data_IF_698035267448
#
_entry.id   IF_698035267448
#
_cell.length_a   1.000
_cell.length_b   1.000
_cell.length_c   1.000
_cell.angle_alpha   90.00
_cell.angle_beta   90.00
_cell.angle_gamma   90.00
#
_symmetry.space_group_name_H-M   'P 1'
#
loop_
_entity.id
_entity.type
_entity.pdbx_description
1 polymer ?
#
# COMPACT_ATOMS: atom_id res chain seq x y z
N UNK A 1 12.44 -21.82 -86.68
CA UNK A 1 11.62 -20.27 -86.92
C UNK A 1 10.53 -20.33 -86.12
N UNK A 2 11.25 -19.47 -85.05
CA UNK A 2 10.53 -19.12 -83.73
C UNK A 2 9.75 -18.18 -84.13
N UNK A 3 7.89 -17.78 -83.71
CA UNK A 3 7.79 -16.90 -83.85
C UNK A 3 7.50 -16.25 -82.69
N UNK A 4 7.98 -15.16 -82.12
CA UNK A 4 8.27 -14.46 -81.45
C UNK A 4 6.98 -13.61 -81.18
N UNK A 5 5.94 -14.04 -80.07
CA UNK A 5 5.04 -13.54 -79.67
C UNK A 5 4.87 -11.74 -79.43
N UNK A 6 4.09 -11.51 -80.18
CA UNK A 6 3.61 -9.74 -80.19
C UNK A 6 3.80 -9.39 -78.72
N UNK A 7 4.43 -8.60 -78.02
CA UNK A 7 4.75 -7.84 -77.17
C UNK A 7 3.50 -6.71 -76.88
N UNK A 8 2.33 -7.03 -76.40
CA UNK A 8 1.39 -6.62 -76.30
C UNK A 8 1.58 -5.10 -75.05
N UNK A 9 1.94 -4.01 -76.12
CA UNK A 9 2.48 -2.49 -75.78
C UNK A 9 0.75 -2.00 -74.61
N UNK A 10 0.90 -1.88 -73.44
CA UNK A 10 -0.07 -1.94 -72.24
C UNK A 10 -0.19 -0.69 -72.64
N UNK A 11 -1.43 -0.21 -72.71
CA UNK A 11 -2.10 0.41 -73.19
C UNK A 11 -2.39 1.39 -71.94
N UNK A 12 -2.31 2.61 -72.05
CA UNK A 12 -2.18 3.85 -70.83
C UNK A 12 -3.08 3.46 -70.23
N UNK A 13 -4.41 3.39 -70.38
CA UNK A 13 -5.41 2.65 -69.44
C UNK A 13 -5.05 1.54 -68.95
N UNK A 14 -4.62 0.80 -69.13
CA UNK A 14 -4.23 -0.08 -68.05
C UNK A 14 -2.76 -0.26 -67.02
N UNK A 15 -2.26 1.02 -67.36
CA UNK A 15 -1.42 1.59 -66.32
C UNK A 15 -1.96 2.24 -65.09
N UNK A 16 -3.37 2.89 -65.64
CA UNK A 16 -4.12 3.84 -64.60
C UNK A 16 -4.86 2.69 -63.44
N UNK A 17 -5.39 2.16 -64.26
CA UNK A 17 -5.90 0.61 -63.98
C UNK A 17 -5.07 -0.13 -62.70
N UNK A 18 -3.94 -0.61 -62.96
CA UNK A 18 -2.59 -0.90 -61.93
C UNK A 18 -2.83 -0.35 -60.85
N UNK A 19 -2.26 0.87 -61.04
CA UNK A 19 -1.87 1.92 -59.85
C UNK A 19 -3.52 2.37 -59.12
N UNK A 20 -4.54 2.17 -59.37
CA UNK A 20 -5.57 2.75 -58.82
C UNK A 20 -5.66 1.30 -58.45
N UNK A 21 -5.86 0.02 -58.76
CA UNK A 21 -6.01 -1.10 -57.76
C UNK A 21 -4.66 -1.37 -56.53
N UNK A 22 -3.06 -0.65 -57.02
CA UNK A 22 -2.33 -0.54 -55.80
C UNK A 22 -3.01 0.43 -55.05
N UNK A 23 -3.00 1.48 -55.19
CA UNK A 23 -3.94 2.63 -54.22
C UNK A 23 -5.03 1.96 -53.35
N UNK A 24 -6.02 1.08 -54.30
CA UNK A 24 -7.10 0.30 -53.40
C UNK A 24 -6.39 -0.54 -52.25
N UNK A 25 -5.87 -1.24 -52.92
CA UNK A 25 -4.42 -2.05 -51.82
C UNK A 25 -4.37 -1.86 -50.49
N UNK A 26 -3.37 -0.76 -51.07
CA UNK A 26 -2.91 0.29 -49.62
C UNK A 26 -3.42 0.47 -48.40
N UNK A 27 -5.15 1.78 -49.56
CA UNK A 27 -5.52 1.90 -48.43
C UNK A 27 -6.29 1.23 -47.52
N UNK A 28 -6.68 -0.31 -48.29
CA UNK A 28 -7.64 -0.96 -47.93
C UNK A 28 -7.02 -1.84 -46.07
N UNK A 29 -5.65 -2.41 -46.75
CA UNK A 29 -4.70 -2.39 -45.64
C UNK A 29 -4.28 -1.34 -44.33
N UNK A 30 -4.26 -0.34 -44.59
CA UNK A 30 -3.96 1.34 -44.21
C UNK A 30 -5.24 1.32 -42.98
N UNK A 31 -6.76 1.03 -43.62
CA UNK A 31 -7.87 1.57 -43.05
C UNK A 31 -8.64 -0.06 -42.32
N UNK A 32 -7.77 -1.48 -42.11
CA UNK A 32 -7.25 -2.65 -41.46
C UNK A 32 -6.86 -2.50 -40.43
N UNK A 33 -5.53 -1.64 -40.74
CA UNK A 33 -4.31 -1.84 -39.51
C UNK A 33 -5.08 -0.60 -38.64
N UNK A 34 -5.73 0.61 -39.18
CA UNK A 34 -6.21 1.68 -38.31
C UNK A 34 -7.27 1.73 -37.65
N UNK A 35 -8.19 0.26 -38.05
CA UNK A 35 -9.26 -0.65 -37.60
C UNK A 35 -8.94 -1.56 -35.82
N UNK A 36 -7.66 -2.23 -36.05
CA UNK A 36 -7.00 -3.13 -35.44
C UNK A 36 -6.67 -2.22 -34.01
N UNK A 37 -5.69 -1.15 -34.36
CA UNK A 37 -5.38 -0.25 -33.38
C UNK A 37 -6.67 0.42 -32.81
N UNK A 38 -7.38 0.98 -33.05
CA UNK A 38 -8.76 1.43 -32.52
C UNK A 38 -9.18 0.27 -32.16
N UNK A 39 -9.59 -1.12 -32.06
CA UNK A 39 -10.25 -1.94 -31.17
C UNK A 39 -9.39 -2.44 -30.17
N UNK A 40 -8.05 -2.45 -30.47
CA UNK A 40 -6.30 -2.94 -29.06
C UNK A 40 -7.08 -1.91 -28.31
N UNK A 41 -6.65 -0.44 -28.87
CA UNK A 41 -6.82 0.79 -28.12
C UNK A 41 -8.10 0.89 -26.72
N UNK A 42 -9.66 0.28 -27.48
CA UNK A 42 -10.42 0.48 -26.86
C UNK A 42 -10.35 -1.10 -25.48
N UNK A 43 -9.70 -1.81 -26.11
CA UNK A 43 -9.46 -3.37 -25.61
C UNK A 43 -8.80 -3.18 -24.06
N UNK A 44 -7.43 -2.37 -23.98
CA UNK A 44 -6.38 -1.96 -23.06
C UNK A 44 -7.46 -1.02 -22.40
N UNK A 45 -7.60 0.10 -22.93
CA UNK A 45 -9.16 1.08 -21.98
C UNK A 45 -9.39 0.05 -20.92
N UNK A 46 -10.59 -0.98 -21.32
CA UNK A 46 -11.69 -1.64 -20.67
C UNK A 46 -10.35 -2.30 -19.47
N UNK A 47 -9.27 -3.00 -19.57
CA UNK A 47 -8.54 -3.26 -19.14
C UNK A 47 -7.46 -2.48 -18.35
N UNK A 48 -7.48 -1.75 -18.14
CA UNK A 48 -7.10 -0.63 -17.52
C UNK A 48 -8.13 -0.46 -16.52
N UNK A 49 -9.30 0.29 -16.74
CA UNK A 49 -10.25 0.66 -16.05
C UNK A 49 -10.79 -0.04 -15.23
N UNK A 50 -11.16 -1.73 -15.55
CA UNK A 50 -10.60 -2.84 -14.68
C UNK A 50 -9.95 -3.32 -13.28
N UNK A 51 -8.90 -2.23 -13.77
CA UNK A 51 -7.89 -2.85 -12.76
C UNK A 51 -7.57 -1.63 -11.96
N UNK A 52 -8.39 -0.50 -12.92
CA UNK A 52 -8.04 0.79 -11.95
C UNK A 52 -9.35 0.64 -10.34
N UNK A 53 -10.50 0.06 -11.39
CA UNK A 53 -11.74 -0.08 -10.52
C UNK A 53 -11.18 -1.35 -9.06
N UNK A 54 -10.17 -2.50 -9.37
CA UNK A 54 -9.64 -3.09 -8.59
C UNK A 54 -8.91 -2.79 -7.30
N UNK A 55 -8.07 -1.46 -7.84
CA UNK A 55 -7.32 -0.89 -6.70
C UNK A 55 -8.19 0.12 -5.97
N UNK A 56 -9.44 0.69 -6.73
CA UNK A 56 -10.18 1.40 -5.76
C UNK A 56 -10.72 0.41 -4.47
N UNK A 57 -10.81 -0.76 -4.93
CA UNK A 57 -11.82 -1.51 -3.95
C UNK A 57 -10.95 -1.85 -2.77
N UNK A 58 -9.49 -2.73 -3.41
CA UNK A 58 -8.40 -2.16 -2.08
C UNK A 58 -8.00 -1.62 -1.51
N UNK A 59 -8.09 -0.11 -1.69
CA UNK A 59 -7.81 0.75 -1.08
C UNK A 59 -9.11 1.08 -0.12
N UNK A 60 -9.76 1.70 -0.62
CA UNK A 60 -11.07 1.36 0.01
C UNK A 60 -11.14 0.44 1.63
N UNK A 61 -10.79 -0.97 0.96
CA UNK A 61 -10.44 -2.17 2.43
C UNK A 61 -9.40 -1.51 3.36
N UNK A 62 -8.20 -0.87 2.68
CA UNK A 62 -7.07 -0.33 3.28
C UNK A 62 -7.38 0.64 3.99
N UNK A 63 -8.44 1.61 3.82
CA UNK A 63 -8.46 3.19 4.70
C UNK A 63 -9.44 2.52 5.86
N UNK A 64 -10.61 1.52 5.66
CA UNK A 64 -11.10 0.84 6.56
C UNK A 64 -10.32 0.41 7.36
N UNK A 65 -8.97 -0.20 7.14
CA UNK A 65 -8.33 -1.30 7.87
C UNK A 65 -7.23 0.26 8.89
N UNK A 66 -7.29 1.07 8.38
CA UNK A 66 -6.70 2.41 8.97
C UNK A 66 -7.69 2.62 10.00
N UNK A 67 -8.53 2.84 9.63
CA UNK A 67 -9.95 3.78 10.69
C UNK A 67 -10.08 3.03 11.76
N UNK A 68 -9.95 1.41 11.85
CA UNK A 68 -10.23 0.58 12.23
C UNK A 68 -9.22 0.35 13.62
N UNK A 69 -8.16 0.95 13.06
CA UNK A 69 -6.89 1.27 14.33
C UNK A 69 -6.71 2.32 14.63
N UNK A 70 -7.00 3.64 14.20
CA UNK A 70 -6.79 5.13 14.61
C UNK A 70 -6.63 5.10 16.48
N UNK A 71 -8.17 4.86 16.65
CA UNK A 71 -8.60 4.98 18.38
C UNK A 71 -7.62 4.25 19.05
N UNK A 72 -7.19 2.96 18.91
CA UNK A 72 -6.30 2.18 18.98
C UNK A 72 -5.27 2.00 19.20
N UNK A 73 -4.29 2.92 18.72
CA UNK A 73 -3.21 3.05 18.32
C UNK A 73 -2.65 4.38 19.52
N UNK A 74 -3.92 5.43 19.15
CA UNK A 74 -4.14 6.96 20.26
C UNK A 74 -3.77 6.52 21.46
N UNK A 75 -4.51 5.36 21.72
CA UNK A 75 -4.97 4.77 23.14
C UNK A 75 -3.79 4.21 23.79
N UNK A 76 -3.33 3.22 22.85
CA UNK A 76 -2.25 2.58 23.47
C UNK A 76 -0.97 3.91 23.25
N UNK A 77 -0.34 4.85 22.66
CA UNK A 77 0.68 5.77 22.40
C UNK A 77 0.45 6.74 24.29
N UNK A 78 -0.95 6.92 24.48
CA UNK A 78 -1.47 7.61 25.86
C UNK A 78 -1.36 6.72 26.67
N UNK A 79 -1.94 5.46 26.61
CA UNK A 79 -1.31 4.55 27.98
C UNK A 79 0.39 4.17 28.87
N UNK A 80 1.04 4.68 27.19
CA UNK A 80 2.56 4.01 27.07
C UNK A 80 3.26 5.74 27.82
N UNK A 81 2.55 6.84 27.84
CA UNK A 81 2.75 7.89 28.07
C UNK A 81 2.64 8.02 29.41
N UNK A 82 1.42 7.39 29.72
CA UNK A 82 1.16 7.49 31.54
C UNK A 82 1.43 6.74 32.05
N UNK A 83 2.06 5.53 31.99
CA UNK A 83 3.00 4.97 32.46
C UNK A 83 4.22 5.41 32.80
N UNK A 84 4.99 5.67 31.69
CA UNK A 84 5.75 6.88 31.50
C UNK A 84 6.03 7.90 32.54
N UNK A 85 4.73 8.74 32.75
CA UNK A 85 4.55 9.91 33.83
C UNK A 85 4.77 9.06 35.63
N UNK A 86 3.96 8.38 35.46
CA UNK A 86 4.04 7.41 36.73
C UNK A 86 5.33 7.29 36.99
N UNK A 87 5.94 5.96 36.30
CA UNK A 87 7.40 5.73 36.68
C UNK A 87 8.60 6.65 37.28
N UNK A 88 7.83 7.55 36.66
CA UNK A 88 9.10 9.20 36.48
C UNK A 88 8.48 10.16 38.07
N UNK A 89 7.37 10.29 38.36
CA UNK A 89 7.12 11.52 38.93
C UNK A 89 7.27 10.74 40.27
N UNK A 90 7.30 9.04 40.21
CA UNK A 90 7.50 8.83 41.72
C UNK A 90 6.36 8.27 42.68
N UNK A 91 5.11 8.96 41.94
CA UNK A 91 3.93 8.79 42.44
C UNK A 91 3.30 7.65 43.27
N UNK A 92 3.11 7.12 44.50
CA UNK A 92 2.52 6.37 45.01
C UNK A 92 0.96 5.92 44.39
N UNK A 93 0.94 5.25 42.82
CA UNK A 93 -0.63 4.38 42.81
C UNK A 93 -0.11 3.38 43.33
N UNK A 94 -1.68 3.24 44.04
CA UNK A 94 -2.15 1.68 43.95
C UNK A 94 -1.45 0.63 43.24
N UNK A 95 -1.06 -0.59 43.19
CA UNK A 95 -0.53 -1.51 42.42
C UNK A 95 -1.45 -2.02 41.03
N UNK A 96 -2.89 -1.35 41.41
CA UNK A 96 -4.16 -1.96 40.57
C UNK A 96 -3.86 -1.31 39.20
N UNK A 97 -3.32 0.23 39.63
CA UNK A 97 -3.43 1.28 38.42
C UNK A 97 -2.07 0.74 37.71
N UNK A 98 -1.29 0.58 38.26
CA UNK A 98 -0.15 0.53 37.19
C UNK A 98 -0.17 -0.52 36.69
N UNK A 99 -0.79 -2.01 37.30
CA UNK A 99 -0.94 -3.58 36.43
C UNK A 99 -1.73 -2.92 35.11
N UNK A 100 -2.69 -2.04 35.48
CA UNK A 100 -3.67 -1.59 33.80
C UNK A 100 -2.43 -1.47 33.02
N UNK A 101 -2.03 -0.44 32.96
CA UNK A 101 -1.39 0.36 32.16
C UNK A 101 0.11 -0.57 31.53
N UNK A 102 0.52 -1.28 32.48
CA UNK A 102 1.48 -2.48 31.95
C UNK A 102 0.96 -3.54 31.21
N UNK A 103 -0.75 -3.75 31.18
CA UNK A 103 -0.96 -4.72 30.50
C UNK A 103 -1.44 -4.42 29.05
N UNK A 104 -2.06 -3.23 28.93
CA UNK A 104 -2.35 -2.87 28.16
C UNK A 104 -1.49 -1.91 26.79
N UNK A 105 -0.04 -1.58 27.61
CA UNK A 105 0.63 -1.31 26.46
C UNK A 105 1.61 -2.19 25.30
N UNK A 106 1.51 -3.64 26.52
CA UNK A 106 1.90 -5.04 25.43
C UNK A 106 0.99 -5.21 24.36
N UNK A 107 -0.19 -4.61 23.74
CA UNK A 107 -0.68 -4.60 22.84
C UNK A 107 -0.04 -4.15 21.90
N UNK A 108 -0.32 -4.90 20.56
CA UNK A 108 0.14 -4.05 18.97
C UNK A 108 -0.78 -4.57 17.76
N UNK A 109 -1.39 -3.35 16.98
CA UNK A 109 -1.95 -3.51 15.84
C UNK A 109 -1.26 -3.39 15.25
N UNK A 110 -1.46 -4.61 14.20
CA UNK A 110 -0.81 -4.61 13.36
C UNK A 110 -1.77 -4.40 11.82
N UNK A 111 -1.72 -3.82 11.13
CA UNK A 111 -2.21 -3.15 9.88
C UNK A 111 -2.25 -4.44 9.24
N UNK A 112 -3.52 -5.07 8.11
CA UNK A 112 -3.12 -6.10 7.39
C UNK A 112 -3.53 -5.35 6.25
N UNK A 113 -2.12 -4.67 5.09
CA UNK A 113 -2.38 -4.06 4.37
C UNK A 113 -3.01 -5.33 2.90
N UNK A 114 -3.45 -5.15 2.38
CA UNK A 114 -4.26 -5.83 1.02
C UNK A 114 -2.78 -4.92 -0.22
N UNK A 115 -2.22 -5.67 -1.31
CA UNK A 115 -1.31 -5.03 -1.98
C UNK A 115 -1.06 -5.59 -3.63
N UNK A 116 -2.23 -6.63 -3.38
CA UNK A 116 -2.15 -7.35 -4.85
C UNK A 116 -2.94 -6.51 -5.89
N UNK A 117 -3.66 -5.82 -5.76
CA UNK A 117 -3.97 -4.84 -7.40
C UNK A 117 -3.20 -4.00 -7.46
N UNK A 118 -2.85 -3.62 -6.42
CA UNK A 118 -1.21 -2.39 -6.10
C UNK A 118 -0.18 -3.11 -7.34
N UNK A 119 0.18 -3.96 -6.93
CA UNK A 119 1.32 -4.94 -7.78
C UNK A 119 0.64 -5.63 -9.08
N UNK A 120 -0.67 -5.92 -9.42
CA UNK A 120 -1.07 -6.55 -10.45
C UNK A 120 -1.20 -5.20 -11.31
N UNK A 121 -1.61 -3.77 -11.12
CA UNK A 121 -1.76 -2.68 -11.84
C UNK A 121 -0.08 -1.97 -12.30
N UNK A 122 1.04 -2.21 -11.28
CA UNK A 122 2.00 -1.53 -11.57
C UNK A 122 3.10 -2.73 -12.34
N UNK A 123 2.43 -3.61 -12.45
CA UNK A 123 3.63 -4.96 -13.29
C UNK A 123 2.50 -4.50 -15.02
N UNK A 124 1.40 -4.43 -14.93
CA UNK A 124 0.42 -3.86 -16.28
C UNK A 124 0.85 -2.71 -17.37
N UNK A 125 0.69 -3.20 -18.37
CA UNK A 125 1.49 -2.15 -19.83
C UNK A 125 0.21 -1.83 -20.34
N UNK A 126 -1.09 -1.62 -20.10
CA UNK A 126 -2.26 -1.26 -20.59
C UNK A 126 -1.80 -0.11 -21.46
N UNK A 127 -1.82 0.95 -20.38
CA UNK A 127 -1.30 2.44 -21.32
C UNK A 127 -0.57 3.03 -20.50
N UNK A 128 0.22 3.98 -21.19
CA UNK A 128 1.53 4.82 -20.91
C UNK A 128 0.43 6.13 -20.03
N UNK A 129 -1.07 6.47 -20.20
CA UNK A 129 -1.30 8.04 -19.40
C UNK A 129 -1.94 7.53 -18.70
N UNK A 130 -1.36 6.56 -17.77
CA UNK A 130 -1.56 7.34 -16.10
C UNK A 130 -0.30 7.04 -15.25
N UNK A 131 0.64 7.90 -16.05
CA UNK A 131 2.07 7.87 -15.07
C UNK A 131 2.54 8.02 -13.20
N UNK A 132 1.37 9.50 -13.82
CA UNK A 132 0.61 10.09 -12.37
C UNK A 132 0.46 9.05 -11.22
N UNK A 133 -0.78 8.23 -11.63
CA UNK A 133 -1.41 7.34 -10.84
C UNK A 133 -0.57 5.73 -10.32
N UNK A 134 0.65 4.92 -11.53
CA UNK A 134 1.84 4.52 -11.02
C UNK A 134 2.49 5.08 -10.08
N UNK A 135 3.18 6.49 -10.11
CA UNK A 135 4.26 6.48 -9.27
C UNK A 135 3.32 6.66 -7.93
N UNK A 136 2.32 6.97 -7.69
CA UNK A 136 1.32 7.53 -6.46
C UNK A 136 1.37 6.23 -5.90
N UNK A 137 0.91 4.90 -6.35
CA UNK A 137 1.18 3.81 -6.40
C UNK A 137 2.29 3.26 -5.98
N UNK A 138 3.69 3.78 -5.97
CA UNK A 138 5.17 3.12 -5.94
C UNK A 138 4.91 3.88 -4.64
N UNK A 139 4.43 4.94 -4.16
CA UNK A 139 4.68 5.95 -3.38
C UNK A 139 4.50 5.00 -2.40
N UNK A 140 3.08 4.50 -2.27
CA UNK A 140 2.28 4.11 -1.49
C UNK A 140 2.61 3.01 -0.87
N UNK A 141 2.49 1.87 -2.15
CA UNK A 141 3.40 0.95 -1.77
C UNK A 141 4.72 0.68 -0.92
N UNK A 142 5.78 2.04 -0.96
CA UNK A 142 6.66 1.83 -0.37
C UNK A 142 6.45 1.65 0.90
N UNK A 143 5.49 3.00 1.33
CA UNK A 143 5.13 3.44 3.09
C UNK A 143 3.96 1.82 3.55
N UNK A 144 3.49 1.40 2.93
CA UNK A 144 2.42 0.24 3.06
C UNK A 144 3.77 -0.83 3.89
N UNK A 145 4.79 -1.41 2.62
CA UNK A 145 6.06 -2.10 3.15
C UNK A 145 7.01 -1.60 4.31
N UNK A 146 7.47 -0.37 4.51
CA UNK A 146 7.65 0.25 5.62
C UNK A 146 7.18 0.21 7.10
N UNK A 147 5.47 0.27 6.64
CA UNK A 147 4.85 0.81 8.38
C UNK A 147 4.66 -0.73 8.76
N UNK A 148 4.90 -1.56 7.75
CA UNK A 148 4.46 -3.54 7.70
C UNK A 148 6.03 -3.69 8.68
N UNK A 149 7.04 -3.70 8.23
CA UNK A 149 8.47 -3.77 8.59
C UNK A 149 8.71 -3.13 10.01
N UNK A 150 8.34 -2.22 10.55
CA UNK A 150 8.03 -1.21 11.40
C UNK A 150 7.65 -1.85 12.95
N UNK A 151 6.27 -2.01 11.96
CA UNK A 151 5.49 -2.86 13.17
C UNK A 151 5.73 -4.25 13.56
N UNK A 152 6.76 -4.83 12.42
CA UNK A 152 7.46 -6.46 12.86
C UNK A 152 8.50 -6.26 14.04
N UNK A 153 9.10 -4.98 13.73
CA UNK A 153 10.59 -4.85 14.30
C UNK A 153 9.81 -4.23 15.82
N UNK A 154 9.20 -3.77 15.94
CA UNK A 154 8.38 -3.35 17.62
C UNK A 154 7.77 -4.46 18.20
N UNK A 155 6.94 -5.58 17.71
CA UNK A 155 6.38 -5.96 18.26
C UNK A 155 7.74 -7.21 18.36
N UNK A 156 8.54 -7.54 17.31
CA UNK A 156 9.76 -8.59 17.91
C UNK A 156 10.81 -7.87 19.62
N UNK A 157 10.40 -6.39 19.79
CA UNK A 157 11.45 -6.01 20.67
C UNK A 157 10.45 -6.29 21.91
N UNK A 158 9.02 -5.86 21.89
CA UNK A 158 8.58 -5.85 23.10
C UNK A 158 8.48 -7.34 23.08
N UNK A 159 8.32 -8.31 22.68
CA UNK A 159 8.23 -9.72 22.63
C UNK A 159 9.86 -10.08 23.41
N UNK A 160 11.15 -9.63 23.27
CA UNK A 160 12.18 -9.64 23.56
C UNK A 160 12.76 -8.87 24.92
N UNK A 161 11.95 -7.42 25.12
CA UNK A 161 12.59 -6.70 26.05
C UNK A 161 11.51 -6.57 27.11
N UNK A 162 10.18 -6.64 26.72
CA UNK A 162 9.20 -6.19 28.02
C UNK A 162 8.42 -7.43 28.18
N UNK A 163 8.08 -8.41 27.30
CA UNK A 163 7.72 -9.57 28.04
C UNK A 163 8.51 -10.27 28.78
N UNK A 164 9.76 -10.28 28.61
CA UNK A 164 11.02 -11.03 28.96
C UNK A 164 10.77 -9.90 30.48
N UNK A 165 10.15 -9.06 31.11
CA UNK A 165 9.73 -8.04 32.02
C UNK A 165 8.61 -8.72 32.65
N UNK A 166 7.75 -8.86 31.90
CA UNK A 166 6.39 -8.90 32.73
C UNK A 166 6.42 -10.66 33.00
N UNK A 167 6.82 -11.60 31.99
CA UNK A 167 6.61 -13.03 32.48
C UNK A 167 7.35 -12.90 33.78
N UNK A 168 8.37 -12.22 34.56
CA UNK A 168 9.34 -12.24 35.37
C UNK A 168 8.76 -12.15 36.77
N UNK A 169 8.05 -10.90 36.40
CA UNK A 169 7.52 -9.73 37.56
C UNK A 169 6.27 -9.44 37.79
N UNK A 170 4.95 -10.13 36.91
CA UNK A 170 3.83 -9.78 36.70
C UNK A 170 3.39 -11.07 36.42
N UNK A 171 2.14 -11.03 37.58
CA UNK A 171 1.03 -12.58 37.49
C UNK A 171 0.14 -12.30 36.63
N UNK A 172 -0.11 -12.69 35.06
CA UNK A 172 -0.92 -12.59 34.34
C UNK A 172 -2.25 -13.33 34.79
N UNK A 173 -2.38 -13.90 35.43
CA UNK A 173 -3.27 -14.51 35.75
C UNK A 173 -4.26 -14.02 37.03
N UNK A 174 -3.50 -13.37 38.31
CA UNK A 174 -4.34 -12.55 39.07
C UNK A 174 -4.10 -10.93 38.46
N UNK A 175 -3.51 -10.62 37.55
CA UNK A 175 -3.41 -9.17 37.04
C UNK A 175 -2.76 -8.33 38.33
N UNK A 176 -1.71 -8.91 38.64
CA UNK A 176 -1.09 -8.32 39.82
C UNK A 176 0.62 -8.21 39.63
N UNK A 177 1.32 -7.36 39.83
CA UNK A 177 2.92 -6.96 40.13
C UNK A 177 3.20 -7.60 41.64
N UNK A 178 4.26 -8.82 41.04
CA UNK A 178 4.93 -9.76 42.10
C UNK A 178 5.65 -8.69 42.43
N UNK A 179 7.03 -8.28 42.02
CA UNK A 179 7.39 -7.57 42.34
C UNK A 179 7.72 -5.87 42.19
N UNK A 180 8.36 -5.24 42.86
CA UNK A 180 8.56 -3.31 42.35
C UNK A 180 9.86 -3.17 42.13
N UNK A 181 10.75 -3.80 42.49
CA UNK A 181 12.19 -3.55 42.88
C UNK A 181 12.80 -3.20 40.71
N UNK A 182 11.96 -4.01 40.19
CA UNK A 182 12.38 -4.17 38.63
C UNK A 182 11.79 -2.94 37.90
N UNK A 183 10.80 -2.83 38.41
CA UNK A 183 9.75 -1.31 37.48
C UNK A 183 10.21 -0.27 38.02
N UNK A 184 10.58 0.16 39.17
CA UNK A 184 11.53 1.26 39.69
C UNK A 184 12.74 0.81 39.16
N UNK A 185 13.13 0.05 38.35
CA UNK A 185 15.07 0.27 37.60
C UNK A 185 15.16 1.08 36.95
N UNK A 186 16.01 1.56 37.21
CA UNK A 186 16.64 2.84 35.71
C UNK A 186 16.16 1.96 33.69
N UNK A 187 16.13 0.50 34.15
CA UNK A 187 16.47 -0.01 33.19
C UNK A 187 14.84 -0.16 32.37
N UNK A 188 13.90 -0.71 33.05
CA UNK A 188 12.82 -0.64 33.07
C UNK A 188 11.84 0.80 32.40
N UNK A 189 12.33 1.83 32.71
CA UNK A 189 12.24 3.30 33.00
C UNK A 189 12.46 3.75 31.54
N UNK A 190 13.55 3.51 31.05
CA UNK A 190 14.07 3.62 29.64
C UNK A 190 13.83 2.44 28.82
N UNK A 191 13.33 1.28 28.90
CA UNK A 191 12.47 0.88 28.47
C UNK A 191 11.22 0.97 27.60
N UNK A 192 10.50 1.91 28.60
CA UNK A 192 9.03 2.26 28.72
C UNK A 192 9.50 3.66 28.10
N UNK A 193 10.46 4.51 28.01
CA UNK A 193 10.56 5.84 27.35
C UNK A 193 10.58 5.53 25.92
N UNK A 194 11.32 4.46 25.81
CA UNK A 194 11.80 4.03 24.34
C UNK A 194 10.50 3.17 23.44
N UNK A 195 9.72 2.94 24.34
CA UNK A 195 8.44 2.10 24.03
C UNK A 195 7.08 3.31 23.57
N UNK A 196 7.60 4.45 23.87
CA UNK A 196 6.71 5.49 24.28
C UNK A 196 7.31 6.46 22.39
N UNK A 197 8.67 6.09 22.72
CA UNK A 197 9.34 6.83 21.43
C UNK A 197 9.10 6.20 19.83
N UNK A 198 8.73 4.93 20.25
CA UNK A 198 8.39 4.34 18.91
C UNK A 198 7.15 4.17 18.75
N UNK A 199 5.82 4.24 19.65
CA UNK A 199 4.98 4.65 19.15
C UNK A 199 4.36 5.70 18.80
N UNK A 200 4.72 6.82 19.11
CA UNK A 200 4.81 8.16 18.27
C UNK A 200 5.27 8.02 17.12
N UNK A 201 6.82 7.39 16.89
CA UNK A 201 7.15 7.78 15.32
C UNK A 201 6.18 6.47 14.43
N UNK A 202 5.43 5.37 14.92
CA UNK A 202 4.69 4.44 14.25
C UNK A 202 3.04 5.33 14.05
N UNK A 203 2.79 6.35 14.77
CA UNK A 203 1.63 6.83 14.53
C UNK A 203 1.76 8.21 13.62
N UNK A 204 2.88 8.80 13.50
CA UNK A 204 3.35 9.50 12.41
C UNK A 204 3.59 8.43 11.15
N UNK A 205 3.84 7.48 11.25
CA UNK A 205 4.19 6.97 9.87
C UNK A 205 2.86 6.30 9.50
N UNK A 206 2.26 5.79 10.72
CA UNK A 206 0.86 5.35 10.21
C UNK A 206 -0.29 6.68 9.75
N UNK A 207 -0.06 7.45 10.39
CA UNK A 207 -0.83 8.86 9.79
C UNK A 207 -0.75 9.32 8.60
N UNK A 208 0.85 9.59 7.95
CA UNK A 208 1.55 9.70 6.65
C UNK A 208 1.05 8.56 5.21
N UNK A 209 1.06 7.34 5.79
CA UNK A 209 0.51 6.51 5.03
C UNK A 209 -0.96 6.40 4.81
N UNK A 210 -1.66 6.73 5.97
CA UNK A 210 -3.23 7.08 5.82
C UNK A 210 -3.70 7.93 5.03
N UNK A 211 -2.97 9.32 4.84
CA UNK A 211 -3.18 10.48 4.10
C UNK A 211 -2.52 10.66 2.89
N UNK A 212 -1.71 9.37 2.43
CA UNK A 212 -1.30 9.04 1.20
C UNK A 212 -2.40 8.11 0.63
N UNK A 213 -2.70 7.07 1.41
CA UNK A 213 -4.20 6.30 0.79
C UNK A 213 -5.21 7.02 0.64
N UNK A 214 -5.59 7.85 0.93
CA UNK A 214 -6.68 9.12 0.76
C UNK A 214 -6.60 9.49 -0.60
N UNK A 215 -5.37 10.20 -0.90
CA UNK A 215 -5.24 10.91 -1.79
C UNK A 215 -4.89 10.09 -2.71
N UNK A 216 -4.39 8.87 -2.69
CA UNK A 216 -4.32 7.65 -4.02
C UNK A 216 -6.04 7.64 -4.50
N UNK A 217 -7.19 7.61 -3.65
CA UNK A 217 -8.38 7.17 -3.78
C UNK A 217 -9.15 8.34 -4.05
N UNK A 218 -8.54 9.71 -3.85
CA UNK A 218 -9.27 11.07 -4.48
C UNK A 218 -8.92 10.46 -6.45
N UNK A 219 -7.69 10.62 -6.46
CA UNK A 219 -6.77 10.11 -8.04
C UNK A 219 -7.16 9.28 -8.71
N UNK A 220 -7.67 8.01 -7.98
CA UNK A 220 -8.16 6.74 -8.79
C UNK A 220 -9.76 7.73 -8.58
N UNK A 221 -10.55 7.96 -8.05
CA UNK A 221 -11.56 8.50 -8.43
C UNK A 221 -11.79 9.23 -9.90
N UNK A 222 -10.66 10.11 -9.43
CA UNK A 222 -11.15 11.16 -10.69
C UNK A 222 -10.37 10.26 -11.93
N UNK A 223 -10.10 8.98 -12.29
CA UNK A 223 -9.51 8.50 -13.33
C UNK A 223 -10.69 7.13 -13.88
N UNK A 224 -11.54 7.62 -12.96
CA UNK A 224 -12.73 6.46 -13.53
C UNK A 224 -13.74 7.20 -13.57
N UNK A 225 -14.14 8.40 -13.60
CA UNK A 225 -15.35 9.23 -14.25
C UNK A 225 -14.75 9.72 -15.67
#
# INVERSE_FOLDING_TARGET
MVKFGTSRRLKRSDIWTYVMEVFIVIFGITVAYQLNVYYDDKKDLRLENAAIEKLHNENELNLTTFESLIDERLQIEDDTRELARILYAGQFMQDDSLALYLFEINQTYKPLFQIEAINFYLNTNYTNKNSDLKNELITLKSNYLQLRDVVEYYVRMKEKYYNDFLVSDVDFGEEKILSLDRIKSVEFKNLVVNLLANEIELNALFDKTYGMAIRLDDLIDRKLR
#
